data_IF_998016882538
#
_entry.id   IF_998016882538
#
_cell.length_a   1.000
_cell.length_b   1.000
_cell.length_c   1.000
_cell.angle_alpha   90.00
_cell.angle_beta   90.00
_cell.angle_gamma   90.00
#
_symmetry.space_group_name_H-M   'P 1'
#
loop_
_entity.id
_entity.type
_entity.pdbx_description
1 polymer ?
#
# COMPACT_ATOMS: atom_id res chain seq x y z
N UNK A 1 3.54 14.14 15.85
CA UNK A 1 3.95 14.36 14.62
C UNK A 1 3.15 13.31 13.07
N UNK A 2 3.32 12.61 13.79
CA UNK A 2 2.88 11.01 12.80
C UNK A 2 0.93 11.40 12.71
N UNK A 3 0.12 11.74 13.61
CA UNK A 3 -1.14 12.42 13.49
C UNK A 3 -1.79 13.04 12.37
N UNK A 4 -0.83 14.16 11.60
CA UNK A 4 -0.65 15.10 10.82
C UNK A 4 -0.73 14.26 9.43
N UNK A 5 0.84 13.66 9.37
CA UNK A 5 1.02 11.99 8.21
C UNK A 5 0.07 11.35 7.70
N UNK A 6 -0.80 10.86 8.64
CA UNK A 6 -1.83 9.82 8.63
C UNK A 6 -2.71 10.53 8.19
N UNK A 7 -2.96 11.38 8.79
CA UNK A 7 -4.89 12.64 8.28
C UNK A 7 -4.68 12.66 6.26
N UNK A 8 -2.97 13.03 6.25
CA UNK A 8 -2.88 12.95 4.89
C UNK A 8 -2.82 11.78 3.86
N UNK A 9 -2.07 10.76 4.83
CA UNK A 9 -2.11 9.12 3.89
C UNK A 9 -3.87 9.10 3.73
N UNK A 10 -4.89 9.34 4.67
CA UNK A 10 -6.44 8.89 4.87
C UNK A 10 -6.77 9.68 3.15
N UNK A 11 -6.60 11.06 3.68
CA UNK A 11 -7.10 11.86 2.28
C UNK A 11 -6.27 11.42 0.66
N UNK A 12 -5.07 11.13 0.88
CA UNK A 12 -4.82 10.44 -0.10
C UNK A 12 -5.16 9.00 -0.85
N UNK A 13 -5.67 7.89 0.34
CA UNK A 13 -6.51 6.97 0.14
C UNK A 13 -8.12 6.56 -0.64
N UNK A 14 -8.29 8.38 -0.15
CA UNK A 14 -9.88 8.37 -0.46
C UNK A 14 -9.62 9.49 -1.97
N UNK A 15 -8.52 9.39 -2.55
CA UNK A 15 -8.60 10.20 -3.49
C UNK A 15 -8.23 11.61 -3.57
N UNK A 16 -8.43 12.40 -2.72
CA UNK A 16 -8.36 13.90 -2.23
C UNK A 16 -7.39 14.59 -2.43
N UNK A 17 -6.01 14.20 -2.51
CA UNK A 17 -4.68 14.53 -2.48
C UNK A 17 -3.95 14.36 -3.61
N UNK A 18 -3.89 15.62 -4.37
CA UNK A 18 -2.69 15.57 -5.96
C UNK A 18 -1.90 15.63 -5.30
N UNK A 19 -1.01 14.33 -6.40
CA UNK A 19 0.24 13.71 -6.12
C UNK A 19 0.70 13.39 -4.82
N UNK A 20 -0.47 13.16 -3.97
CA UNK A 20 0.01 12.57 -2.23
C UNK A 20 0.99 11.93 -1.84
N UNK A 21 1.27 10.88 -2.71
CA UNK A 21 2.76 9.62 -2.88
C UNK A 21 3.87 10.84 -2.94
N UNK A 22 3.70 11.64 -4.02
CA UNK A 22 5.52 12.58 -3.87
C UNK A 22 5.28 14.20 -2.74
N UNK A 23 4.00 14.20 -2.41
CA UNK A 23 4.11 14.89 -1.35
C UNK A 23 4.42 14.02 -0.03
N UNK A 24 4.30 12.74 0.63
CA UNK A 24 4.19 12.36 1.85
C UNK A 24 5.53 11.19 2.03
N UNK A 25 5.57 11.26 0.69
CA UNK A 25 7.18 10.07 0.85
C UNK A 25 8.42 10.69 0.67
N UNK A 26 9.43 10.65 1.85
CA UNK A 26 10.48 10.91 2.03
C UNK A 26 11.36 10.82 0.70
N UNK A 27 12.56 11.28 -0.37
CA UNK A 27 13.27 10.97 -1.11
C UNK A 27 14.23 9.71 -0.81
N UNK A 28 14.45 9.72 0.16
CA UNK A 28 15.16 8.53 0.95
C UNK A 28 14.24 7.42 1.80
N UNK A 29 13.08 7.26 1.35
CA UNK A 29 11.70 5.84 2.04
C UNK A 29 12.28 4.97 1.64
N UNK A 30 12.17 4.02 2.67
CA UNK A 30 12.17 2.25 2.54
C UNK A 30 11.06 1.67 2.76
N UNK A 31 10.69 0.94 1.62
CA UNK A 31 9.67 0.34 1.29
C UNK A 31 10.00 -1.40 2.10
N UNK A 32 8.78 -2.02 2.41
CA UNK A 32 8.91 -3.41 2.57
C UNK A 32 7.76 -4.10 3.00
N UNK A 33 8.35 -4.97 1.57
CA UNK A 33 6.66 -5.55 0.85
C UNK A 33 6.07 -6.57 2.02
N UNK A 34 5.54 -7.13 2.03
CA UNK A 34 5.06 -8.60 2.32
C UNK A 34 5.67 -9.48 1.84
N UNK A 35 5.99 -9.42 0.82
CA UNK A 35 6.20 -10.56 0.18
C UNK A 35 7.91 -10.65 -0.20
N UNK A 36 8.23 -10.00 -0.49
CA UNK A 36 9.98 -9.67 -1.01
C UNK A 36 10.98 -8.96 0.02
N UNK A 37 11.80 -10.34 0.37
CA UNK A 37 12.44 -9.95 1.66
C UNK A 37 13.63 -9.06 1.69
N UNK A 38 13.92 -8.30 0.75
CA UNK A 38 14.73 -7.64 0.21
C UNK A 38 14.23 -6.18 0.33
N UNK A 39 14.51 -5.21 0.72
CA UNK A 39 14.46 -4.08 1.24
C UNK A 39 13.85 -2.88 0.11
N UNK A 40 13.35 -2.28 0.00
CA UNK A 40 13.17 -1.24 -1.68
C UNK A 40 13.33 0.32 -1.26
N UNK A 41 14.89 0.49 -1.70
CA UNK A 41 14.97 1.67 -1.07
C UNK A 41 14.26 2.89 -2.33
N UNK A 42 14.06 3.97 -2.10
CA UNK A 42 13.91 5.29 -2.67
C UNK A 42 12.07 5.39 -3.02
N UNK A 43 11.97 6.88 -3.37
CA UNK A 43 10.44 7.06 -3.75
C UNK A 43 10.46 6.69 -4.75
N UNK A 44 11.21 6.65 -5.94
CA UNK A 44 10.53 6.01 -7.52
C UNK A 44 10.17 4.84 -7.04
N UNK A 45 10.75 3.85 -6.38
CA UNK A 45 10.61 2.17 -6.36
C UNK A 45 8.89 2.46 -5.21
N UNK A 46 9.37 2.83 -4.24
CA UNK A 46 8.15 3.04 -3.22
C UNK A 46 6.60 3.30 -3.81
N UNK A 47 6.85 4.34 -4.44
CA UNK A 47 5.65 4.80 -5.16
C UNK A 47 5.04 3.38 -6.26
N UNK A 48 5.55 2.85 -6.88
CA UNK A 48 5.32 2.24 -7.47
C UNK A 48 4.40 0.86 -6.65
N UNK A 49 5.21 0.43 -5.79
CA UNK A 49 4.60 -0.38 -5.23
C UNK A 49 3.19 -0.07 -4.42
N UNK A 50 3.41 1.30 -4.25
CA UNK A 50 2.03 2.05 -3.39
C UNK A 50 1.39 1.89 -4.18
N UNK A 51 1.34 2.63 -5.40
CA UNK A 51 0.56 2.37 -7.00
C UNK A 51 0.35 1.03 -6.93
N UNK A 52 0.44 0.30 -7.43
CA UNK A 52 0.21 -1.34 -7.53
C UNK A 52 -0.73 -2.00 -6.15
N UNK A 53 0.07 -1.83 -5.35
CA UNK A 53 -1.03 -2.02 -4.19
C UNK A 53 -2.48 -1.35 -4.35
N UNK A 54 -2.44 -0.29 -4.53
CA UNK A 54 -3.67 0.47 -4.73
C UNK A 54 -4.51 -0.18 -5.35
N UNK A 55 -3.99 -0.70 -6.55
CA UNK A 55 -4.85 -1.25 -7.64
C UNK A 55 -5.15 -2.93 -7.58
N UNK A 56 -4.13 -3.21 -7.00
CA UNK A 56 -4.76 -5.17 -6.13
C UNK A 56 -5.82 -4.88 -5.09
N UNK A 57 -5.26 -4.55 -3.62
CA UNK A 57 -6.07 -3.90 -2.89
C UNK A 57 -7.14 -3.25 -2.58
N UNK A 58 -7.72 -2.90 -3.45
CA UNK A 58 -8.81 -1.87 -3.10
C UNK A 58 -10.78 -2.58 -2.84
N UNK A 59 -10.45 -3.95 -2.72
CA UNK A 59 -11.12 -5.00 -2.88
C UNK A 59 -12.73 -4.99 -4.13
N UNK A 60 -13.75 -5.11 -3.22
CA UNK A 60 -14.96 -5.65 -4.44
C UNK A 60 -15.69 -3.78 -4.54
N UNK A 61 -15.08 -2.86 -5.99
CA UNK A 61 -15.67 -1.57 -6.02
C UNK A 61 -15.94 -2.18 -7.45
N UNK A 62 -17.46 -2.98 -7.41
CA UNK A 62 -17.78 -2.71 -9.01
C UNK A 62 -18.88 -1.85 -9.11
N UNK A 63 -18.74 -1.04 -10.00
CA UNK A 63 -20.30 -0.22 -10.13
C UNK A 63 -21.33 -0.95 -10.38
N UNK A 64 -22.47 -0.80 -10.10
CA UNK A 64 -23.78 -1.37 -10.20
C UNK A 64 -24.04 -2.38 -9.43
N UNK A 65 -23.19 -2.92 -8.55
CA UNK A 65 -23.17 -4.25 -7.98
C UNK A 65 -23.57 -3.51 -6.14
N UNK A 66 -23.97 -4.13 -5.60
CA UNK A 66 -24.32 -4.02 -4.09
C UNK A 66 -22.70 -4.41 -3.59
N UNK A 67 -21.84 -3.35 -3.40
CA UNK A 67 -20.67 -3.43 -3.20
C UNK A 67 -20.64 -3.57 -1.32
N UNK A 68 -20.81 -4.94 -1.19
CA UNK A 68 -21.18 -4.81 0.38
C UNK A 68 -19.34 -4.32 1.07
N UNK A 69 -19.74 -3.29 1.83
CA UNK A 69 -18.66 -2.40 2.22
C UNK A 69 -17.73 -3.40 3.40
N UNK A 70 -18.14 -4.25 3.42
CA UNK A 70 -17.08 -5.25 4.00
C UNK A 70 -16.14 -5.77 3.41
N UNK A 71 -16.66 -5.96 2.17
CA UNK A 71 -15.39 -6.48 0.81
C UNK A 71 -14.84 -5.31 0.46
N UNK A 72 -14.46 -4.18 0.88
CA UNK A 72 -14.20 -3.23 0.16
C UNK A 72 -12.86 -2.98 1.26
N UNK A 73 -11.19 -2.45 0.56
CA UNK A 73 -10.55 -2.10 1.38
C UNK A 73 -10.79 -0.65 2.43
N UNK A 74 -10.26 -1.13 3.99
CA UNK A 74 -11.05 -0.71 5.18
C UNK A 74 -9.84 -0.71 6.25
N UNK A 75 -9.34 0.55 6.84
CA UNK A 75 -8.48 0.39 7.92
C UNK A 75 -9.38 -0.03 8.99
N UNK A 76 -9.49 -1.05 9.88
CA UNK A 76 -10.03 -1.29 11.24
C UNK A 76 -9.29 -1.11 12.38
N UNK A 77 -8.19 -0.90 12.77
CA UNK A 77 -7.40 -0.41 13.79
C UNK A 77 -6.94 0.72 13.31
N UNK A 78 -6.23 1.80 14.32
CA UNK A 78 -5.27 2.74 14.17
C UNK A 78 -4.68 3.05 15.09
N UNK A 79 -2.88 2.97 15.67
CA UNK A 79 -2.26 3.07 16.51
C UNK A 79 -1.87 4.09 16.05
N UNK A 80 -2.04 5.17 16.66
CA UNK A 80 0.08 6.37 16.56
C UNK A 80 0.16 7.00 17.87
N UNK A 81 1.41 6.85 17.57
CA UNK A 81 2.43 7.30 18.63
C UNK A 81 3.93 7.89 17.81
N UNK A 82 4.19 8.85 18.46
CA UNK A 82 5.49 9.83 17.78
C UNK A 82 5.36 9.97 16.70
N UNK A 83 6.45 9.07 16.28
CA UNK A 83 6.37 9.05 14.23
C UNK A 83 6.03 8.29 14.09
N UNK A 84 5.15 7.20 14.46
CA UNK A 84 4.73 6.43 13.95
C UNK A 84 3.62 5.53 14.30
N UNK A 85 3.40 4.82 13.12
CA UNK A 85 1.38 4.54 12.88
C UNK A 85 1.54 3.49 12.75
N UNK A 86 0.59 2.52 13.39
CA UNK A 86 0.48 1.03 12.96
C UNK A 86 -1.26 1.24 12.49
N UNK A 87 -1.44 0.58 11.33
CA UNK A 87 -2.67 0.69 10.53
C UNK A 87 -3.47 -0.73 10.69
N UNK A 88 -4.06 -1.26 10.58
CA UNK A 88 -4.42 -2.95 10.21
C UNK A 88 -5.58 -2.32 9.58
N UNK A 89 -5.44 -3.17 8.28
CA UNK A 89 -6.62 -3.09 7.20
C UNK A 89 -7.06 -4.35 6.97
N UNK A 90 -8.27 -4.44 6.47
CA UNK A 90 -9.07 -5.85 6.21
C UNK A 90 -9.43 -5.32 4.39
N UNK A 91 -9.64 -6.29 4.07
CA UNK A 91 -10.12 -6.45 2.15
C UNK A 91 -10.51 -8.20 1.69
N UNK A 92 -11.21 -7.84 0.58
CA UNK A 92 -11.31 -9.21 -0.18
C UNK A 92 -10.94 -9.21 -1.33
N UNK A 93 -9.93 -9.85 -2.12
CA UNK A 93 -9.20 -9.74 -3.32
C UNK A 93 -9.75 -11.29 -4.23
N UNK A 94 -10.19 -11.81 -5.33
CA UNK A 94 -10.88 -12.50 -5.76
C UNK A 94 -11.59 -13.40 -4.48
N UNK A 95 -12.49 -13.04 -4.21
CA UNK A 95 -13.08 -13.33 -3.11
C UNK A 95 -12.68 -14.38 -1.54
N UNK A 96 -11.02 -14.05 -1.78
CA UNK A 96 -10.35 -13.89 -0.45
C UNK A 96 -10.41 -13.31 0.41
N UNK A 97 -10.40 -13.55 1.75
CA UNK A 97 -9.74 -12.67 2.85
C UNK A 97 -8.05 -12.15 2.78
N UNK A 98 -8.28 -11.14 3.20
CA UNK A 98 -6.96 -10.43 3.31
C UNK A 98 -7.33 -9.45 4.44
N UNK A 99 -6.09 -9.65 5.45
CA UNK A 99 -5.86 -8.90 7.02
C UNK A 99 -4.54 -8.97 6.56
N UNK A 100 -3.83 -7.23 7.04
CA UNK A 100 -2.45 -6.42 7.09
C UNK A 100 -2.86 -5.56 7.66
N UNK A 101 -1.47 -5.13 8.33
CA UNK A 101 -0.98 -3.61 8.76
C UNK A 101 0.01 -2.98 7.81
N UNK A 102 -0.16 -1.68 7.67
CA UNK A 102 0.68 -0.73 7.36
C UNK A 102 1.57 -0.34 8.59
N UNK A 103 3.06 -0.91 8.67
CA UNK A 103 3.92 0.32 10.08
C UNK A 103 4.44 1.34 9.44
N UNK A 104 3.82 2.70 9.11
CA UNK A 104 4.39 3.83 8.72
C UNK A 104 5.18 4.34 9.88
N UNK A 105 6.62 5.00 9.64
CA UNK A 105 7.54 6.11 10.18
C UNK A 105 7.58 7.08 9.40
N UNK A 106 7.48 8.41 9.96
CA UNK A 106 8.32 9.48 9.41
C UNK A 106 9.23 10.17 10.34
N UNK A 107 9.61 11.54 9.31
CA UNK A 107 11.06 11.97 10.19
C UNK A 107 9.85 12.92 10.78
N UNK A 108 10.63 14.50 11.39
CA UNK A 108 9.99 15.29 12.09
C UNK A 108 9.56 16.59 10.96
N UNK A 109 10.35 16.50 9.73
CA UNK A 109 9.46 16.75 8.59
C UNK A 109 8.39 16.32 7.78
N UNK A 110 7.66 15.84 8.42
CA UNK A 110 6.55 15.16 8.32
C UNK A 110 6.24 14.58 6.99
N UNK A 111 7.31 13.62 6.15
CA UNK A 111 7.73 12.94 5.42
C UNK A 111 7.45 11.31 5.69
N UNK A 112 7.34 10.13 5.50
CA UNK A 112 6.97 8.97 5.46
C UNK A 112 8.82 8.94 5.30
N UNK A 113 9.49 7.91 5.77
CA UNK A 113 10.71 7.58 5.73
C UNK A 113 11.02 6.08 5.76
N UNK A 114 9.55 5.14 6.16
CA UNK A 114 9.60 3.36 6.20
C UNK A 114 7.86 3.41 6.38
N UNK A 115 8.06 2.82 5.36
CA UNK A 115 6.57 2.07 5.02
C UNK A 115 6.41 0.48 4.98
N UNK A 116 6.32 -0.45 6.12
CA UNK A 116 6.33 -2.10 6.21
C UNK A 116 4.85 -1.92 6.41
N UNK A 117 4.58 -3.09 5.36
CA UNK A 117 3.54 -4.13 5.19
C UNK A 117 3.75 -5.72 5.52
N UNK A 118 2.83 -6.26 6.35
CA UNK A 118 2.47 -7.69 6.75
C UNK A 118 1.71 -8.27 6.79
N UNK A 119 1.39 -9.29 5.97
CA UNK A 119 0.10 -9.57 5.59
C UNK A 119 -0.32 -10.87 5.91
N UNK A 120 -1.77 -11.63 5.99
CA UNK A 120 -2.60 -12.74 6.32
C UNK A 120 -3.73 -13.33 5.53
N UNK A 121 -3.88 -14.54 5.47
CA UNK A 121 -3.47 -15.92 5.91
C UNK A 121 -2.26 -15.74 4.56
N UNK A 122 -1.69 -16.97 4.86
CA UNK A 122 -0.84 -17.58 3.32
C UNK A 122 -1.88 -17.38 2.08
N UNK A 123 -2.94 -17.85 2.27
CA UNK A 123 -4.00 -18.01 0.90
C UNK A 123 -3.63 -16.55 0.63
N UNK A 124 -3.82 -15.12 1.18
CA UNK A 124 -3.70 -14.42 1.11
C UNK A 124 -2.43 -13.52 0.17
N UNK A 125 -1.43 -14.02 1.39
CA UNK A 125 -0.18 -13.81 0.67
C UNK A 125 0.42 -14.17 -1.20
N UNK A 126 0.07 -15.72 -1.46
CA UNK A 126 -0.03 -16.10 -2.16
C UNK A 126 -1.11 -15.33 -3.59
N UNK A 127 -1.94 -15.19 -3.15
CA UNK A 127 -2.65 -14.06 -4.09
C UNK A 127 -2.17 -12.59 -4.47
N UNK A 128 -1.88 -12.38 -3.07
CA UNK A 128 -1.23 -10.44 -3.25
C UNK A 128 0.12 -10.77 -4.22
N UNK A 129 0.67 -12.27 -3.96
CA UNK A 129 2.01 -12.26 -4.51
C UNK A 129 1.71 -12.15 -6.54
N UNK A 130 1.04 -12.94 -6.70
CA UNK A 130 0.65 -12.98 -7.79
C UNK A 130 -0.03 -11.77 -8.88
N UNK A 131 -0.83 -11.00 -7.94
CA UNK A 131 -1.86 -10.05 -8.21
C UNK A 131 -0.89 -8.69 -8.72
N UNK A 132 0.21 -8.71 -7.51
CA UNK A 132 1.44 -7.64 -7.51
C UNK A 132 2.03 -7.86 -8.79
N UNK A 133 2.39 -8.96 -8.85
CA UNK A 133 3.66 -9.28 -9.79
C UNK A 133 2.78 -8.87 -11.50
N UNK A 134 1.77 -9.60 -11.79
CA UNK A 134 1.26 -8.81 -12.53
C UNK A 134 0.64 -7.47 -12.96
N UNK A 135 0.32 -7.13 -11.86
CA UNK A 135 0.37 -5.55 -12.00
C UNK A 135 1.84 -4.70 -11.91
N UNK A 136 2.96 -4.94 -11.23
CA UNK A 136 4.03 -4.37 -11.54
C UNK A 136 4.55 -4.58 -12.78
N UNK A 137 3.96 -6.08 -13.70
CA UNK A 137 4.58 -5.54 -15.15
C UNK A 137 4.17 -5.05 -16.15
N UNK A 138 2.91 -4.70 -15.65
CA UNK A 138 2.02 -3.85 -16.48
C UNK A 138 1.86 -2.14 -16.15
N UNK A 139 3.14 -1.97 -14.77
CA UNK A 139 3.27 -0.80 -14.89
C UNK A 139 4.65 -0.50 -15.20
N UNK A 140 5.51 -1.18 -15.75
CA UNK A 140 7.02 -1.10 -16.38
C UNK A 140 6.92 -1.00 -17.82
N UNK A 141 7.88 0.15 -17.87
CA UNK A 141 8.01 0.43 -19.59
C UNK A 141 8.16 -0.62 -20.52
N UNK A 142 8.07 -0.98 -21.63
CA UNK A 142 7.83 -1.50 -22.43
C UNK A 142 9.36 -2.47 -22.68
N UNK A 143 10.41 -0.97 -22.70
CA UNK A 143 11.67 -1.35 -22.17
C UNK A 143 12.03 -2.09 -21.26
N UNK A 144 11.35 -2.35 -20.17
CA UNK A 144 11.86 -2.83 -19.19
C UNK A 144 11.07 -4.24 -18.65
N UNK A 145 9.76 -4.25 -19.50
CA UNK A 145 9.13 -5.85 -19.44
C UNK A 145 10.33 -6.84 -20.56
N UNK A 146 11.32 -6.67 -21.19
CA UNK A 146 11.95 -7.26 -21.85
C UNK A 146 12.95 -7.90 -21.05
N UNK A 147 13.37 -7.20 -20.20
CA UNK A 147 14.60 -7.42 -19.30
C UNK A 147 14.08 -8.00 -17.86
N UNK A 148 13.12 -8.29 -17.98
CA UNK A 148 12.22 -8.64 -16.31
C UNK A 148 12.40 -9.99 -16.44
N UNK A 149 13.23 -11.73 -17.20
CA UNK A 149 13.33 -12.44 -17.00
C UNK A 149 13.82 -13.16 -15.80
#
# INVERSE_FOLDING_TARGET
MIHKVIEQWHAHMRGELANGLDLLLDDDVVFYSPIVYTPQAGKAITTLYLQAAGQTLPGEKKEGASSDPSKRFRYTKQVLDGNTAVLEFETTVDGKYVNGVDIITCNDAGKIVEFRVMIRPLQAINLVHQQMANMLEHMKPQSEQFHGA
#
